data_IF_801365986118
#
_entry.id   IF_801365986118
#
_cell.length_a   1.000
_cell.length_b   1.000
_cell.length_c   1.000
_cell.angle_alpha   90.00
_cell.angle_beta   90.00
_cell.angle_gamma   90.00
#
_symmetry.space_group_name_H-M   'P 1'
#
loop_
_entity.id
_entity.type
_entity.pdbx_description
1 polymer ?
#
# COMPACT_ATOMS: atom_id res chain seq x y z
N UNK A 1 16.38 -11.48 -24.06
CA UNK A 1 16.62 -12.32 -22.49
C UNK A 1 17.50 -13.54 -22.14
N UNK A 2 18.38 -13.24 -21.13
CA UNK A 2 19.29 -13.98 -20.89
C UNK A 2 18.70 -15.44 -20.94
N UNK A 3 19.37 -16.32 -21.37
CA UNK A 3 19.05 -17.95 -21.39
C UNK A 3 18.77 -18.66 -19.86
N UNK A 4 18.22 -18.81 -19.62
CA UNK A 4 17.88 -19.67 -18.05
C UNK A 4 18.34 -20.30 -18.03
N UNK A 5 18.49 -21.34 -18.64
CA UNK A 5 18.90 -22.94 -18.44
C UNK A 5 20.60 -22.84 -18.92
N UNK A 6 21.16 -21.79 -19.68
CA UNK A 6 22.83 -21.78 -19.64
C UNK A 6 23.12 -20.81 -18.46
N UNK A 7 22.08 -19.98 -18.12
CA UNK A 7 22.43 -19.71 -16.84
C UNK A 7 22.73 -20.80 -15.35
N UNK A 8 21.86 -21.12 -15.29
CA UNK A 8 21.35 -22.57 -14.24
C UNK A 8 22.67 -23.83 -14.77
N UNK A 9 23.08 -23.77 -15.79
CA UNK A 9 24.75 -24.87 -16.25
C UNK A 9 25.17 -24.03 -15.64
N UNK A 10 25.88 -22.78 -16.20
CA UNK A 10 27.17 -22.05 -15.97
C UNK A 10 27.22 -21.94 -14.49
N UNK A 11 26.07 -22.09 -13.31
CA UNK A 11 26.37 -22.04 -12.48
C UNK A 11 26.58 -22.78 -11.40
N UNK A 12 26.06 -24.35 -11.40
CA UNK A 12 26.19 -25.87 -11.65
C UNK A 12 27.71 -25.72 -11.70
N UNK A 13 28.63 -25.94 -12.66
CA UNK A 13 29.54 -26.29 -13.43
C UNK A 13 30.86 -25.36 -12.45
N UNK A 14 30.39 -23.83 -11.70
CA UNK A 14 30.77 -23.46 -11.11
C UNK A 14 30.69 -23.87 -9.18
N UNK A 15 30.32 -24.31 -8.99
CA UNK A 15 29.65 -25.31 -7.63
C UNK A 15 28.44 -24.44 -7.27
N UNK A 16 27.66 -23.88 -7.75
CA UNK A 16 26.23 -23.56 -7.08
C UNK A 16 25.12 -24.95 -7.23
N UNK A 17 24.54 -25.04 -6.12
CA UNK A 17 23.86 -25.90 -5.87
C UNK A 17 22.31 -25.72 -6.22
N UNK A 18 21.70 -25.18 -5.99
CA UNK A 18 20.65 -24.30 -5.75
C UNK A 18 20.49 -22.79 -6.43
N UNK A 19 19.62 -22.35 -7.23
CA UNK A 19 19.39 -21.11 -7.97
C UNK A 19 18.23 -20.53 -8.21
N UNK A 20 17.91 -19.21 -8.34
CA UNK A 20 16.98 -18.55 -8.50
C UNK A 20 17.28 -17.39 -9.34
N UNK A 21 16.41 -16.75 -10.14
CA UNK A 21 16.51 -15.72 -10.85
C UNK A 21 14.65 -15.29 -10.98
N UNK A 22 15.34 -14.21 -10.50
CA UNK A 22 13.56 -13.05 -10.56
C UNK A 22 13.89 -12.10 -11.74
N UNK A 23 13.06 -11.59 -12.84
CA UNK A 23 13.44 -10.79 -13.35
C UNK A 23 12.10 -10.14 -13.10
N UNK A 24 11.85 -8.35 -13.45
CA UNK A 24 11.03 -7.61 -13.52
C UNK A 24 11.48 -6.84 -14.49
N UNK A 25 10.25 -6.58 -15.29
CA UNK A 25 10.30 -5.65 -16.48
C UNK A 25 8.78 -4.53 -16.58
N UNK A 26 9.29 -3.45 -16.34
CA UNK A 26 8.07 -2.49 -16.41
C UNK A 26 8.31 -1.55 -17.49
N UNK A 27 6.51 -1.14 -18.41
CA UNK A 27 6.61 -0.21 -18.54
C UNK A 27 6.23 0.72 -18.26
N UNK A 28 6.08 2.03 -18.51
CA UNK A 28 5.45 2.94 -17.20
C UNK A 28 5.38 4.34 -18.33
N UNK A 29 4.16 4.77 -17.68
CA UNK A 29 3.71 6.29 -18.63
C UNK A 29 3.72 7.31 -17.08
N UNK A 30 4.05 8.56 -17.25
CA UNK A 30 3.23 9.57 -16.65
C UNK A 30 3.17 11.15 -17.19
N UNK A 31 2.41 11.72 -17.27
CA UNK A 31 2.09 12.95 -17.52
C UNK A 31 1.46 14.15 -16.00
N UNK A 32 2.16 15.39 -16.10
CA UNK A 32 1.44 16.00 -15.48
C UNK A 32 1.11 17.18 -16.26
N UNK A 33 0.08 18.20 -16.24
CA UNK A 33 -0.88 19.29 -16.57
C UNK A 33 -0.79 20.86 -15.76
N UNK A 34 -0.06 21.36 -15.92
CA UNK A 34 -0.43 22.96 -15.26
C UNK A 34 -0.73 23.70 -16.15
N UNK A 35 -1.72 24.96 -15.67
CA UNK A 35 -1.71 25.90 -16.72
C UNK A 35 -2.09 25.33 -18.29
N UNK A 36 -3.08 24.41 -18.22
CA UNK A 36 -3.39 23.58 -19.76
C UNK A 36 -2.18 23.23 -20.00
N UNK A 37 -1.10 23.48 -20.11
CA UNK A 37 0.14 23.00 -20.59
C UNK A 37 0.25 21.68 -19.78
N UNK A 38 1.64 20.86 -21.13
CA UNK A 38 1.83 19.53 -20.20
C UNK A 38 3.31 20.20 -19.26
N UNK A 39 3.48 19.78 -18.07
CA UNK A 39 4.15 20.07 -17.52
C UNK A 39 5.56 19.27 -17.33
N UNK A 40 4.89 18.05 -17.47
CA UNK A 40 5.66 16.85 -17.37
C UNK A 40 5.73 15.45 -18.24
N UNK A 41 6.28 15.16 -18.72
CA UNK A 41 6.03 13.53 -19.42
C UNK A 41 7.29 12.45 -19.38
N UNK A 42 7.02 11.85 -19.12
CA UNK A 42 8.03 10.61 -19.01
C UNK A 42 6.82 9.09 -19.72
N UNK A 43 8.13 8.27 -20.79
CA UNK A 43 7.66 6.97 -21.29
C UNK A 43 8.83 6.50 -20.52
N UNK A 44 9.01 5.17 -19.79
CA UNK A 44 10.30 4.50 -19.84
C UNK A 44 9.71 3.28 -19.98
N UNK A 45 10.58 1.76 -20.23
CA UNK A 45 10.67 0.80 -20.28
C UNK A 45 11.91 0.63 -19.19
N UNK A 46 11.34 -0.21 -18.18
CA UNK A 46 13.28 -1.31 -16.99
C UNK A 46 13.01 -2.41 -17.16
N UNK A 47 14.00 -2.98 -17.27
CA UNK A 47 14.02 -3.95 -17.15
C UNK A 47 15.26 -4.81 -15.91
N UNK A 48 15.37 -5.41 -15.03
CA UNK A 48 16.50 -5.90 -14.56
C UNK A 48 16.15 -7.66 -14.11
N UNK A 49 17.34 -8.31 -13.42
CA UNK A 49 17.10 -9.30 -12.73
C UNK A 49 17.86 -9.94 -10.93
N UNK A 50 17.58 -10.07 -10.76
CA UNK A 50 18.02 -10.75 -9.76
C UNK A 50 18.62 -12.05 -9.85
N UNK A 51 19.98 -12.54 -9.10
CA UNK A 51 19.86 -13.66 -9.08
C UNK A 51 20.86 -14.35 -7.89
N UNK A 52 20.44 -15.68 -6.89
CA UNK A 52 20.63 -16.23 -5.89
C UNK A 52 20.88 -17.26 -6.06
N UNK A 53 21.59 -17.74 -5.55
CA UNK A 53 22.58 -19.43 -5.53
C UNK A 53 22.87 -19.66 -4.27
N UNK A 54 23.17 -20.64 -3.99
CA UNK A 54 24.03 -21.89 -2.69
C UNK A 54 25.02 -22.47 -3.26
N UNK A 55 26.14 -21.62 -2.26
CA UNK A 55 27.32 -21.86 -2.63
C UNK A 55 28.00 -22.27 -1.71
N UNK A 56 28.78 -23.54 -1.07
CA UNK A 56 29.31 -23.76 0.17
C UNK A 56 28.30 -23.79 1.26
N UNK A 57 26.74 -24.17 1.11
CA UNK A 57 25.95 -23.76 2.03
C UNK A 57 25.72 -22.50 2.33
N UNK A 58 26.23 -21.49 1.41
CA UNK A 58 25.94 -19.91 2.16
C UNK A 58 24.89 -19.37 0.85
N UNK A 59 23.99 -18.83 0.39
CA UNK A 59 23.01 -18.04 -0.16
C UNK A 59 23.76 -16.76 -0.50
N UNK A 60 24.52 -16.48 -1.63
CA UNK A 60 24.76 -15.69 -2.51
C UNK A 60 23.57 -15.40 -2.86
N UNK A 61 23.97 -13.43 -3.69
CA UNK A 61 23.00 -13.06 -3.95
C UNK A 61 23.61 -11.83 -4.99
N UNK A 62 22.73 -11.15 -6.13
CA UNK A 62 23.63 -10.21 -7.15
C UNK A 62 22.15 -9.50 -7.95
N UNK A 63 22.75 -8.71 -8.48
CA UNK A 63 21.35 -8.33 -9.35
C UNK A 63 22.21 -7.83 -10.76
N UNK A 64 21.62 -7.44 -11.56
CA UNK A 64 21.87 -6.52 -12.83
C UNK A 64 20.54 -5.94 -13.79
N UNK A 65 20.49 -4.79 -14.43
CA UNK A 65 19.84 -4.31 -15.37
C UNK A 65 20.20 -5.00 -16.98
N UNK A 66 21.63 -5.82 -16.96
CA UNK A 66 21.96 -6.60 -18.45
C UNK A 66 21.21 -7.93 -18.69
N UNK A 67 20.00 -7.93 -19.03
CA UNK A 67 19.54 -8.93 -18.97
C UNK A 67 19.37 -10.23 -19.88
N UNK A 68 20.88 -10.10 -20.86
CA UNK A 68 20.99 -11.09 -21.93
C UNK A 68 22.40 -11.71 -21.53
N UNK A 69 22.66 -12.86 -22.14
CA UNK A 69 23.87 -14.07 -22.20
C UNK A 69 25.13 -13.39 -21.69
N UNK A 70 25.47 -12.56 -22.34
CA UNK A 70 26.89 -11.79 -21.65
C UNK A 70 27.32 -11.83 -20.30
N UNK A 71 26.38 -11.41 -19.42
CA UNK A 71 26.38 -11.26 -18.41
C UNK A 71 26.29 -11.96 -17.26
N UNK A 72 26.24 -13.74 -17.92
CA UNK A 72 26.09 -14.37 -16.77
C UNK A 72 27.22 -14.93 -16.08
N UNK A 73 28.69 -14.76 -16.99
CA UNK A 73 29.95 -15.06 -15.98
C UNK A 73 30.09 -13.83 -14.79
N UNK A 74 29.49 -12.85 -15.47
CA UNK A 74 29.59 -11.45 -13.95
C UNK A 74 28.41 -12.19 -12.88
N UNK A 75 27.19 -12.52 -13.36
CA UNK A 75 26.36 -12.49 -12.58
C UNK A 75 26.83 -14.44 -11.50
N UNK A 76 27.59 -15.02 -11.97
CA UNK A 76 28.31 -16.18 -11.47
C UNK A 76 29.42 -16.14 -10.20
N UNK A 77 30.16 -15.33 -11.13
CA UNK A 77 31.32 -14.59 -9.99
C UNK A 77 30.75 -13.78 -8.91
N UNK A 78 29.77 -12.72 -8.80
CA UNK A 78 29.20 -11.63 -7.91
C UNK A 78 28.43 -12.81 -7.04
N UNK A 79 27.43 -13.55 -7.42
CA UNK A 79 27.01 -14.76 -6.42
C UNK A 79 27.87 -15.33 -5.58
N UNK A 80 29.26 -16.14 -5.97
CA UNK A 80 29.37 -16.57 -5.68
C UNK A 80 30.68 -16.04 -4.43
N UNK A 81 31.37 -14.67 -4.94
CA UNK A 81 31.61 -14.47 -3.96
C UNK A 81 31.30 -12.65 -2.58
N UNK A 82 29.57 -12.78 -3.11
CA UNK A 82 28.99 -12.69 -2.25
C UNK A 82 28.70 -13.86 -1.40
N UNK A 83 28.81 -14.70 -1.79
CA UNK A 83 28.35 -16.23 -0.61
C UNK A 83 29.38 -16.17 0.17
N UNK A 84 30.60 -16.17 -0.01
CA UNK A 84 31.96 -16.44 0.54
C UNK A 84 32.32 -15.85 1.72
N UNK A 85 31.73 -14.13 1.37
CA UNK A 85 31.63 -13.08 2.84
C UNK A 85 30.44 -13.57 3.65
N UNK A 86 29.72 -13.97 3.46
CA UNK A 86 28.28 -14.24 4.35
C UNK A 86 28.97 -15.32 5.84
N UNK A 87 28.95 -14.95 6.92
CA UNK A 87 29.80 -16.06 7.80
C UNK A 87 29.00 -17.03 7.80
N UNK A 88 27.22 -16.94 7.64
CA UNK A 88 26.21 -18.46 7.44
C UNK A 88 25.15 -17.85 7.32
N UNK A 89 24.66 -18.36 6.08
CA UNK A 89 23.26 -17.87 6.02
C UNK A 89 22.24 -19.40 6.30
N UNK A 90 21.57 -19.10 7.54
CA UNK A 90 20.52 -20.08 8.38
C UNK A 90 19.50 -19.88 8.05
N UNK A 91 18.67 -20.98 7.39
CA UNK A 91 17.32 -21.01 6.97
C UNK A 91 17.05 -20.56 5.82
N UNK A 92 18.00 -20.06 5.11
CA UNK A 92 17.87 -19.55 3.56
C UNK A 92 17.74 -21.08 2.66
N UNK A 93 16.53 -20.83 2.37
CA UNK A 93 16.41 -21.94 1.00
C UNK A 93 15.76 -21.55 0.23
N UNK A 94 15.73 -22.32 -1.03
CA UNK A 94 14.70 -21.96 -2.39
C UNK A 94 13.25 -23.09 -2.32
N UNK A 95 12.41 -22.56 -2.86
CA UNK A 95 11.04 -22.94 -2.56
C UNK A 95 11.17 -23.78 -4.17
N UNK A 96 10.20 -25.26 -4.14
CA UNK A 96 10.05 -25.99 -5.36
C UNK A 96 8.26 -25.63 -5.33
N UNK A 97 7.75 -24.85 -5.04
CA UNK A 97 6.84 -24.39 -5.54
C UNK A 97 5.35 -25.47 -5.23
N UNK A 98 3.99 -24.75 -5.13
CA UNK A 98 3.13 -25.20 -5.01
C UNK A 98 2.04 -26.30 -5.80
N UNK A 99 1.16 -27.03 -5.11
CA UNK A 99 0.59 -28.05 -6.34
C UNK A 99 -0.42 -27.21 -7.24
N UNK A 100 -0.75 -25.65 -6.19
CA UNK A 100 -1.68 -25.12 -7.25
C UNK A 100 -1.66 -23.56 -6.79
N UNK A 101 -1.78 -22.73 -8.07
CA UNK A 101 -1.65 -21.37 -7.90
C UNK A 101 -3.03 -20.76 -8.38
N UNK A 102 -3.77 -20.02 -7.58
CA UNK A 102 -5.19 -18.90 -8.18
C UNK A 102 -4.69 -18.53 -9.13
N UNK A 103 -5.47 -18.49 -10.22
CA UNK A 103 -5.49 -17.89 -11.30
C UNK A 103 -6.42 -16.87 -11.63
N UNK A 104 -5.35 -15.04 -11.38
CA UNK A 104 -5.68 -13.80 -11.08
C UNK A 104 -5.84 -12.93 -12.45
N UNK A 105 -7.03 -12.10 -12.77
CA UNK A 105 -7.39 -11.26 -14.01
C UNK A 105 -6.59 -9.74 -13.21
N UNK A 106 -5.22 -9.90 -13.75
CA UNK A 106 -4.37 -8.64 -13.03
C UNK A 106 -4.06 -7.65 -14.50
N UNK A 107 -4.35 -8.60 -15.63
CA UNK A 107 -3.81 -7.83 -16.72
C UNK A 107 -4.50 -7.41 -17.92
N UNK A 108 -5.09 -6.19 -18.23
CA UNK A 108 -6.67 -5.43 -19.17
C UNK A 108 -5.70 -5.00 -19.96
N UNK A 109 -5.75 -5.60 -21.09
CA UNK A 109 -4.85 -5.00 -22.25
C UNK A 109 -5.66 -4.08 -22.82
N UNK A 110 -6.58 -3.71 -22.88
CA UNK A 110 -7.88 -2.36 -23.48
C UNK A 110 -7.18 -1.39 -22.47
N UNK A 111 -6.82 -1.19 -21.79
CA UNK A 111 -6.49 0.25 -21.46
C UNK A 111 -4.67 0.38 -21.80
N UNK A 112 -3.91 -0.67 -22.61
CA UNK A 112 -2.56 0.26 -23.03
C UNK A 112 -3.17 0.89 -24.47
N UNK A 113 -4.74 0.97 -24.87
CA UNK A 113 -4.72 0.96 -26.38
C UNK A 113 -5.20 2.82 -25.79
N UNK A 114 -5.69 3.26 -24.73
CA UNK A 114 -5.71 4.81 -24.50
C UNK A 114 -4.26 5.40 -24.60
N UNK A 115 -4.65 6.23 -25.46
CA UNK A 115 -2.88 7.24 -26.38
C UNK A 115 -2.72 7.88 -25.04
N UNK A 116 -1.33 8.71 -25.12
CA UNK A 116 -0.98 9.43 -24.08
C UNK A 116 -1.76 10.93 -24.39
N UNK A 117 -2.39 11.18 -25.77
CA UNK A 117 -3.02 12.58 -26.39
C UNK A 117 -4.54 12.94 -24.86
N UNK A 118 -5.11 11.42 -25.21
CA UNK A 118 -6.75 11.20 -24.48
C UNK A 118 -6.32 11.11 -22.78
N UNK A 119 -5.33 10.93 -22.31
CA UNK A 119 -5.13 10.74 -21.04
C UNK A 119 -4.69 12.71 -20.40
N UNK A 120 -3.87 13.15 -21.34
CA UNK A 120 -3.46 14.72 -21.11
C UNK A 120 -4.50 15.72 -21.39
N UNK A 121 -5.80 14.94 -22.06
CA UNK A 121 -6.77 15.68 -22.65
C UNK A 121 -7.80 15.78 -21.30
N UNK A 122 -7.82 14.44 -20.74
CA UNK A 122 -8.62 13.94 -19.74
C UNK A 122 -8.14 15.07 -18.49
N UNK A 123 -6.41 15.36 -18.38
CA UNK A 123 -6.41 16.34 -17.13
C UNK A 123 -6.48 17.86 -17.35
N UNK A 124 -6.28 18.28 -18.46
CA UNK A 124 -7.00 19.07 -19.00
C UNK A 124 -8.41 19.62 -18.81
N UNK A 125 -9.23 18.72 -19.34
CA UNK A 125 -10.57 18.95 -18.57
C UNK A 125 -10.28 18.90 -17.07
N UNK A 126 -10.02 18.34 -16.42
CA UNK A 126 -9.85 17.90 -14.80
C UNK A 126 -10.12 19.49 -14.52
N UNK A 127 -8.55 20.01 -14.91
CA UNK A 127 -8.34 21.00 -14.64
C UNK A 127 -9.04 22.70 -15.06
N UNK A 128 -9.61 22.41 -16.51
CA UNK A 128 -10.70 23.27 -16.76
C UNK A 128 -12.13 23.05 -15.99
N UNK A 129 -12.50 22.42 -15.65
CA UNK A 129 -13.98 22.07 -15.02
C UNK A 129 -13.36 22.28 -13.32
N UNK A 130 -12.04 22.32 -12.69
CA UNK A 130 -12.15 23.16 -11.39
C UNK A 130 -12.27 24.74 -11.34
N UNK A 131 -11.84 25.11 -12.39
CA UNK A 131 -11.80 26.13 -12.27
C UNK A 131 -13.09 26.76 -12.83
N UNK A 132 -14.52 26.13 -13.62
CA UNK A 132 -15.17 26.78 -14.11
C UNK A 132 -16.55 26.21 -12.48
N UNK A 133 -16.41 25.39 -11.97
CA UNK A 133 -17.08 25.43 -10.71
C UNK A 133 -17.24 26.37 -9.27
N UNK A 134 -16.25 27.20 -9.43
CA UNK A 134 -15.89 27.94 -8.06
C UNK A 134 -14.54 28.84 -8.62
N UNK A 135 -15.46 30.42 -8.43
CA UNK A 135 -14.22 31.45 -8.66
C UNK A 135 -13.48 31.29 -7.61
N UNK A 136 -13.72 30.71 -5.97
CA UNK A 136 -12.65 31.08 -5.23
C UNK A 136 -11.55 29.66 -5.53
N UNK A 137 -11.53 29.21 -6.35
CA UNK A 137 -10.29 27.87 -6.98
C UNK A 137 -9.16 29.20 -7.64
N UNK A 138 -8.12 28.97 -7.12
CA UNK A 138 -6.93 29.52 -7.52
C UNK A 138 -6.04 28.76 -8.18
N UNK A 139 -5.94 27.61 -7.64
CA UNK A 139 -4.73 26.70 -8.54
C UNK A 139 -5.52 25.75 -8.52
N UNK A 140 -5.22 24.97 -9.62
CA UNK A 140 -4.72 23.58 -10.06
C UNK A 140 -3.32 22.65 -9.29
N UNK A 141 -3.24 22.88 -8.27
CA UNK A 141 -1.77 22.67 -7.71
C UNK A 141 -0.92 21.20 -8.06
N UNK A 142 -1.57 20.14 -8.34
CA UNK A 142 -1.43 19.18 -9.22
C UNK A 142 -2.57 18.23 -9.91
N UNK A 143 -1.83 18.07 -11.19
CA UNK A 143 -2.51 17.59 -11.91
C UNK A 143 -2.24 16.54 -12.76
N UNK A 144 -2.10 15.38 -12.42
CA UNK A 144 -1.16 13.77 -12.90
C UNK A 144 -1.76 12.71 -13.62
N UNK A 145 -1.48 11.89 -14.38
CA UNK A 145 -1.91 11.05 -14.83
C UNK A 145 -0.73 9.86 -14.77
N UNK A 146 -0.82 8.42 -14.06
CA UNK A 146 0.02 7.51 -14.37
C UNK A 146 -0.14 6.15 -14.59
N UNK A 147 0.01 5.51 -15.61
CA UNK A 147 -0.29 3.93 -15.49
C UNK A 147 0.94 3.25 -15.74
N UNK A 148 1.05 2.03 -15.81
CA UNK A 148 2.13 0.94 -16.05
C UNK A 148 1.57 -0.33 -16.36
N UNK A 149 2.69 -1.00 -17.33
CA UNK A 149 2.42 -2.64 -16.65
C UNK A 149 3.83 -3.38 -15.92
N UNK A 150 3.59 -4.28 -15.17
CA UNK A 150 4.96 -4.92 -14.44
C UNK A 150 4.69 -6.19 -15.15
N UNK A 151 5.93 -7.18 -15.44
CA UNK A 151 5.57 -8.12 -15.35
C UNK A 151 6.57 -9.34 -14.81
N UNK A 152 6.58 -9.91 -13.70
CA UNK A 152 7.73 -10.93 -13.01
C UNK A 152 7.67 -12.23 -13.28
N UNK A 153 9.03 -12.47 -13.36
CA UNK A 153 8.97 -14.17 -13.62
C UNK A 153 10.11 -14.34 -12.70
N UNK A 154 9.85 -15.70 -11.74
CA UNK A 154 10.48 -16.38 -10.79
C UNK A 154 10.56 -17.88 -11.17
N UNK A 155 11.56 -17.81 -11.34
CA UNK A 155 12.39 -19.19 -11.71
C UNK A 155 13.77 -19.87 -11.07
N UNK A 156 13.17 -21.18 -10.65
CA UNK A 156 14.50 -21.78 -9.79
C UNK A 156 14.75 -23.09 -10.21
N UNK A 157 16.20 -23.73 -9.28
CA UNK A 157 16.67 -24.98 -9.80
C UNK A 157 15.58 -26.36 -8.93
N UNK A 158 14.94 -25.74 -8.45
CA UNK A 158 13.54 -26.98 -7.79
C UNK A 158 12.63 -27.15 -8.62
N UNK A 159 12.42 -26.49 -9.71
CA UNK A 159 11.48 -26.67 -10.67
C UNK A 159 10.42 -25.46 -10.72
N UNK A 160 10.55 -24.81 -9.82
CA UNK A 160 9.58 -23.37 -9.50
C UNK A 160 9.75 -22.55 -11.15
N UNK A 161 8.70 -22.32 -11.78
CA UNK A 161 8.70 -21.27 -12.91
C UNK A 161 6.99 -21.15 -12.87
N UNK A 162 7.31 -19.75 -12.85
CA UNK A 162 5.82 -18.27 -12.38
C UNK A 162 6.07 -17.33 -13.34
N UNK A 163 5.15 -16.96 -13.64
CA UNK A 163 5.28 -16.01 -14.33
C UNK A 163 3.58 -14.77 -14.19
N UNK A 164 3.61 -13.57 -13.66
CA UNK A 164 2.63 -12.82 -13.16
C UNK A 164 3.06 -11.43 -14.25
N UNK A 165 1.79 -11.10 -14.94
CA UNK A 165 1.66 -9.68 -15.46
C UNK A 165 0.50 -8.79 -14.97
N UNK A 166 0.35 -8.20 -15.06
CA UNK A 166 -0.58 -6.58 -14.32
C UNK A 166 -0.16 -5.49 -14.71
N UNK A 167 -1.27 -4.43 -15.18
CA UNK A 167 -1.21 -3.26 -15.11
C UNK A 167 -2.01 -2.44 -14.07
N UNK A 168 -1.32 -1.07 -13.87
CA UNK A 168 -2.05 -0.68 -13.47
C UNK A 168 -2.47 1.06 -13.70
N UNK A 169 -2.99 1.71 -13.18
CA UNK A 169 -3.54 3.11 -13.88
C UNK A 169 -3.81 4.11 -12.66
N UNK A 170 -3.52 5.25 -12.34
CA UNK A 170 -4.37 6.12 -11.52
C UNK A 170 -4.17 7.11 -11.70
N UNK A 171 -5.16 8.53 -11.81
CA UNK A 171 -5.08 9.82 -11.39
C UNK A 171 -5.13 10.74 -10.05
N UNK A 172 -4.28 11.35 -10.07
CA UNK A 172 -4.21 12.42 -8.77
C UNK A 172 -4.21 13.64 -9.23
N UNK A 173 -5.05 14.80 -8.68
CA UNK A 173 -5.52 15.94 -8.88
C UNK A 173 -5.72 16.64 -7.45
N UNK A 174 -4.90 18.11 -7.44
CA UNK A 174 -5.20 18.65 -6.07
C UNK A 174 -5.54 20.47 -6.40
N UNK A 175 -6.38 20.90 -5.79
CA UNK A 175 -6.84 22.58 -6.21
C UNK A 175 -6.36 23.08 -4.31
N UNK A 176 -6.38 24.84 -5.00
CA UNK A 176 -5.88 25.63 -3.59
C UNK A 176 -7.87 26.50 -3.94
N UNK A 177 -8.25 26.31 -3.32
CA UNK A 177 -9.30 27.44 -2.61
C UNK A 177 -8.89 28.08 -1.93
N UNK A 178 -9.39 30.03 -2.48
CA UNK A 178 -8.38 31.19 -1.34
C UNK A 178 -10.32 31.92 -1.11
N UNK A 179 -10.40 32.23 0.32
CA UNK A 179 -11.64 33.22 0.62
C UNK A 179 -10.68 33.68 1.62
N UNK A 180 -11.12 34.95 1.62
CA UNK A 180 -10.76 36.23 2.72
C UNK A 180 -9.65 35.95 2.98
N UNK A 181 -8.46 35.40 2.38
CA UNK A 181 -6.84 35.45 2.64
C UNK A 181 -6.75 33.94 3.31
N UNK A 182 -7.60 32.93 3.70
CA UNK A 182 -7.32 31.76 3.54
C UNK A 182 -7.39 30.83 2.86
N UNK A 183 -6.54 30.10 3.16
CA UNK A 183 -6.39 28.55 1.48
C UNK A 183 -6.36 27.53 2.46
N UNK A 184 -7.26 26.57 1.61
CA UNK A 184 -7.41 25.40 1.74
C UNK A 184 -6.97 24.16 0.34
N UNK A 185 -6.09 23.24 0.76
CA UNK A 185 -6.14 22.24 -0.60
C UNK A 185 -6.86 21.11 -0.36
N UNK A 186 -7.60 20.59 -1.12
CA UNK A 186 -7.76 19.05 -1.06
C UNK A 186 -7.44 18.29 -2.58
N UNK A 187 -7.54 17.19 -2.33
CA UNK A 187 -7.10 16.78 -3.60
C UNK A 187 -8.11 15.11 -3.34
N UNK A 188 -8.04 14.36 -4.58
CA UNK A 188 -8.25 12.98 -4.45
C UNK A 188 -7.54 12.43 -5.80
N UNK A 189 -7.59 11.03 -5.75
CA UNK A 189 -7.25 9.96 -6.81
C UNK A 189 -8.28 9.05 -7.58
N UNK A 190 -8.48 8.52 -8.86
CA UNK A 190 -9.23 8.00 -9.55
C UNK A 190 -7.99 6.52 -9.69
N UNK A 191 -8.39 5.28 -9.30
CA UNK A 191 -7.85 4.26 -9.30
C UNK A 191 -8.45 3.15 -10.33
N UNK A 192 -8.07 3.02 -11.55
CA UNK A 192 -8.76 2.21 -12.54
C UNK A 192 -8.20 1.74 -13.63
N UNK A 193 -7.89 0.48 -14.38
CA UNK A 193 -7.73 -0.13 -15.01
C UNK A 193 -8.66 -0.03 -16.43
N UNK A 194 -10.06 0.87 -15.79
CA UNK A 194 -10.73 1.43 -16.98
C UNK A 194 -11.13 2.66 -17.31
N UNK A 195 -10.91 3.01 -18.28
CA UNK A 195 -10.64 4.49 -18.75
C UNK A 195 -12.21 5.15 -18.93
N UNK A 196 -13.15 4.31 -18.65
CA UNK A 196 -14.50 4.94 -18.51
C UNK A 196 -14.32 5.65 -17.06
N UNK A 197 -14.18 5.00 -16.20
CA UNK A 197 -14.15 5.90 -14.78
C UNK A 197 -13.38 7.43 -14.63
N UNK A 198 -12.90 7.81 -15.51
CA UNK A 198 -11.59 8.64 -15.90
C UNK A 198 -12.98 10.28 -15.99
N UNK A 199 -14.30 10.49 -15.26
CA UNK A 199 -14.59 11.29 -16.08
C UNK A 199 -14.74 13.08 -14.92
N UNK A 200 -14.39 13.53 -16.26
CA UNK A 200 -13.36 14.88 -15.62
C UNK A 200 -14.16 15.69 -14.66
N UNK A 201 -15.54 15.94 -14.72
CA UNK A 201 -16.57 16.72 -13.86
C UNK A 201 -16.65 16.65 -12.74
N UNK A 202 -17.36 15.21 -12.94
CA UNK A 202 -17.37 14.36 -11.46
C UNK A 202 -16.01 14.66 -10.47
N UNK A 203 -14.89 14.19 -10.81
CA UNK A 203 -14.01 14.02 -10.17
C UNK A 203 -13.40 15.83 -9.71
N UNK A 204 -13.65 16.69 -10.71
CA UNK A 204 -13.29 17.94 -10.37
C UNK A 204 -14.09 18.88 -9.12
N UNK A 205 -15.45 18.65 -9.41
CA UNK A 205 -16.18 18.04 -8.60
C UNK A 205 -16.46 17.80 -6.75
N UNK A 206 -15.62 16.61 -6.98
CA UNK A 206 -15.41 16.25 -5.63
C UNK A 206 -14.26 17.11 -4.43
N UNK A 207 -13.37 17.14 -5.79
CA UNK A 207 -12.12 17.80 -5.30
C UNK A 207 -12.08 19.23 -4.71
N UNK A 208 -12.63 20.15 -5.73
CA UNK A 208 -13.30 21.59 -5.37
C UNK A 208 -14.32 21.54 -3.84
N UNK A 209 -15.30 20.73 -4.12
CA UNK A 209 -16.09 20.44 -2.94
C UNK A 209 -15.87 20.08 -1.58
N UNK A 210 -14.80 19.50 -1.64
CA UNK A 210 -13.99 19.28 -0.53
C UNK A 210 -13.27 20.17 -0.16
N UNK A 211 -12.52 20.80 -0.82
CA UNK A 211 -11.35 22.07 -0.28
C UNK A 211 -12.47 23.14 -0.48
N UNK A 212 -13.28 23.82 -0.58
CA UNK A 212 -14.45 24.61 -0.20
C UNK A 212 -14.88 24.45 1.02
N UNK A 213 -15.18 22.83 1.25
CA UNK A 213 -16.18 22.32 2.56
C UNK A 213 -14.93 23.51 3.79
N UNK A 214 -13.53 23.34 3.64
CA UNK A 214 -12.87 23.59 5.24
C UNK A 214 -12.67 25.00 4.95
N UNK A 215 -13.18 25.96 4.39
CA UNK A 215 -13.02 27.50 4.66
C UNK A 215 -13.71 27.68 5.92
N UNK A 216 -12.96 28.73 6.69
CA UNK A 216 -13.87 29.30 7.81
C UNK A 216 -13.69 28.22 8.94
N UNK A 217 -12.63 27.18 8.73
CA UNK A 217 -12.52 26.09 9.81
C UNK A 217 -12.13 26.81 11.23
N UNK A 218 -12.07 26.30 12.11
CA UNK A 218 -11.86 26.94 14.02
C UNK A 218 -11.20 25.96 14.38
N UNK A 219 -10.53 26.60 15.08
CA UNK A 219 -9.79 25.34 16.37
C UNK A 219 -10.66 25.01 17.03
N UNK A 220 -10.59 23.77 17.75
CA UNK A 220 -11.26 23.10 18.97
C UNK A 220 -10.93 22.72 20.47
N UNK A 221 -11.71 23.28 21.52
CA UNK A 221 -10.43 23.30 22.76
C UNK A 221 -10.08 21.96 22.89
N UNK A 222 -8.65 22.33 23.80
CA UNK A 222 -8.30 20.71 24.35
C UNK A 222 -8.84 19.75 24.79
N UNK A 223 -8.79 18.73 24.97
CA UNK A 223 -10.06 17.63 25.51
C UNK A 223 -9.65 16.72 24.75
N UNK A 224 -10.68 15.42 25.35
CA UNK A 224 -10.76 14.02 24.85
C UNK A 224 -12.17 14.52 24.03
N UNK A 225 -12.17 13.66 23.05
CA UNK A 225 -13.42 13.15 21.66
C UNK A 225 -13.63 12.34 21.90
N UNK A 226 -15.03 12.10 21.35
CA UNK A 226 -15.20 10.86 20.23
C UNK A 226 -14.59 11.40 18.81
N UNK A 227 -14.26 10.17 17.98
CA UNK A 227 -13.59 10.58 16.76
C UNK A 227 -14.40 9.66 16.02
N UNK A 228 -14.76 9.85 14.82
CA UNK A 228 -14.88 9.21 13.72
C UNK A 228 -13.89 9.68 12.81
N UNK A 229 -12.84 8.55 12.36
CA UNK A 229 -11.91 8.28 11.22
C UNK A 229 -12.64 8.12 9.79
N UNK A 230 -12.32 9.22 9.22
CA UNK A 230 -12.09 8.65 7.90
C UNK A 230 -11.67 7.44 6.85
N UNK A 231 -12.50 7.01 6.18
CA UNK A 231 -11.53 5.39 5.69
C UNK A 231 -10.33 5.82 5.73
N UNK A 232 -10.20 6.52 5.09
CA UNK A 232 -8.33 6.43 3.82
C UNK A 232 -7.85 7.02 5.48
N UNK A 233 -8.14 8.08 6.14
CA UNK A 233 -7.19 8.18 7.25
C UNK A 233 -7.19 7.07 8.26
N UNK A 234 -7.93 5.96 8.43
CA UNK A 234 -8.12 5.08 9.29
C UNK A 234 -7.68 3.83 8.45
N UNK A 235 -6.96 4.22 7.45
CA UNK A 235 -6.23 3.51 5.93
C UNK A 235 -4.90 3.60 5.94
N UNK A 236 -4.39 5.13 5.96
CA UNK A 236 -3.03 5.37 6.43
C UNK A 236 -2.59 5.20 8.01
N UNK A 237 -3.41 4.92 8.82
CA UNK A 237 -2.44 4.95 10.37
C UNK A 237 -2.34 3.02 10.32
N UNK A 238 -3.53 2.42 9.48
CA UNK A 238 -3.25 1.13 9.47
C UNK A 238 -1.56 0.50 8.64
N UNK A 239 -1.54 1.48 7.41
CA UNK A 239 -0.64 1.50 7.06
C UNK A 239 0.75 1.50 7.83
N UNK A 240 1.04 2.70 8.28
CA UNK A 240 1.71 2.87 9.16
C UNK A 240 2.15 2.11 10.38
N UNK A 241 1.19 0.89 10.80
CA UNK A 241 1.32 0.45 11.64
C UNK A 241 1.39 -1.18 11.36
N UNK A 242 1.66 -1.53 9.83
CA UNK A 242 1.48 -2.74 9.16
C UNK A 242 2.47 -3.49 9.63
N UNK A 243 3.99 -3.29 9.75
CA UNK A 243 4.57 -3.63 10.05
C UNK A 243 5.02 -4.77 11.41
N UNK A 244 4.01 -4.39 12.39
CA UNK A 244 3.59 -4.98 13.49
C UNK A 244 3.43 -6.48 13.38
N UNK A 245 2.80 -6.79 12.00
CA UNK A 245 2.22 -8.00 11.68
C UNK A 245 3.29 -8.84 11.40
N UNK A 246 4.44 -8.77 10.65
CA UNK A 246 5.59 -9.05 10.41
C UNK A 246 6.52 -10.50 11.19
N UNK A 247 6.39 -11.26 10.88
CA UNK A 247 7.22 -12.10 11.33
C UNK A 247 8.85 -12.19 11.86
N UNK A 248 9.04 -11.11 11.14
CA UNK A 248 10.31 -10.85 11.09
C UNK A 248 10.85 -9.22 12.08
N UNK A 249 9.54 -8.61 12.27
CA UNK A 249 9.57 -7.38 13.57
C UNK A 249 8.94 -8.38 14.69
N UNK A 250 8.53 -9.13 14.45
CA UNK A 250 8.50 -10.46 16.01
C UNK A 250 10.07 -10.69 16.27
N UNK A 251 10.62 -11.36 15.70
CA UNK A 251 11.66 -12.11 15.67
C UNK A 251 13.09 -11.01 16.11
N UNK A 252 13.10 -9.73 15.81
CA UNK A 252 13.84 -8.69 16.08
C UNK A 252 13.09 -7.92 17.13
N UNK A 253 11.96 -8.19 17.69
CA UNK A 253 11.85 -7.30 19.33
C UNK A 253 11.67 -6.13 18.77
N UNK A 254 10.92 -5.62 17.56
CA UNK A 254 10.06 -4.74 17.29
C UNK A 254 8.73 -4.57 17.16
N UNK A 255 8.12 -5.72 17.69
CA UNK A 255 6.67 -5.86 17.49
C UNK A 255 5.77 -6.24 18.81
N UNK A 256 5.04 -5.33 20.00
CA UNK A 256 4.36 -5.25 20.68
C UNK A 256 3.65 -6.82 20.58
N UNK A 257 3.30 -7.29 19.47
CA UNK A 257 2.71 -8.67 19.27
C UNK A 257 3.03 -9.53 19.55
N UNK A 258 4.28 -9.84 20.12
CA UNK A 258 4.95 -11.19 20.31
C UNK A 258 4.76 -11.97 21.39
N UNK A 259 4.58 -13.37 21.15
CA UNK A 259 3.34 -14.04 22.20
C UNK A 259 2.32 -13.38 22.25
N UNK A 260 1.00 -13.12 21.35
CA UNK A 260 0.25 -12.52 21.40
C UNK A 260 -0.88 -13.32 20.54
N UNK A 261 -0.63 -14.40 19.25
CA UNK A 261 -1.15 -15.46 18.82
C UNK A 261 -2.17 -16.07 19.98
N UNK A 262 -3.63 -16.24 19.40
CA UNK A 262 -4.85 -16.23 20.26
C UNK A 262 -5.23 -15.34 21.26
N UNK A 263 -4.43 -13.78 21.51
CA UNK A 263 -4.31 -13.53 22.38
C UNK A 263 -6.03 -12.02 21.96
N UNK A 264 -6.31 -11.22 22.72
CA UNK A 264 -7.28 -10.04 22.40
C UNK A 264 -6.27 -9.13 22.06
N UNK A 265 -6.50 -7.79 20.58
CA UNK A 265 -5.70 -7.20 20.86
C UNK A 265 -6.54 -6.02 20.16
N UNK A 266 -7.52 -6.51 19.89
CA UNK A 266 -8.54 -5.30 19.65
C UNK A 266 -10.15 -5.32 19.98
N UNK A 267 -11.07 -4.33 19.53
CA UNK A 267 -11.97 -4.73 19.79
C UNK A 267 -13.09 -6.09 18.93
N UNK A 268 -14.07 -6.83 19.82
CA UNK A 268 -14.70 -7.90 19.12
C UNK A 268 -15.44 -7.61 17.83
N UNK A 269 -15.69 -6.35 17.53
CA UNK A 269 -15.68 -6.07 16.37
C UNK A 269 -15.06 -6.04 15.30
N UNK A 270 -13.49 -5.99 15.58
CA UNK A 270 -12.65 -5.79 14.56
C UNK A 270 -12.43 -7.22 13.85
N UNK A 271 -12.18 -7.06 12.92
CA UNK A 271 -11.39 -8.49 12.05
C UNK A 271 -10.39 -7.45 10.86
N UNK A 272 -9.03 -8.35 10.85
CA UNK A 272 -8.17 -7.71 9.80
C UNK A 272 -8.07 -8.69 8.84
N UNK A 273 -7.94 -8.53 7.86
CA UNK A 273 -7.66 -9.24 6.36
C UNK A 273 -7.06 -9.08 5.54
N UNK A 274 -5.45 -9.89 5.29
CA UNK A 274 -5.26 -10.12 4.25
C UNK A 274 -5.22 -10.72 2.93
N UNK A 275 -5.73 -10.14 1.87
CA UNK A 275 -6.47 -11.05 0.94
C UNK A 275 -6.03 -10.47 -0.63
N UNK A 276 -4.80 -11.10 -0.97
CA UNK A 276 -4.29 -11.45 -2.55
C UNK A 276 -4.94 -11.80 -3.44
N UNK A 277 -6.57 -11.46 -3.18
CA UNK A 277 -7.35 -12.16 -4.21
C UNK A 277 -8.31 -11.44 -4.75
N UNK A 278 -8.05 -9.58 -3.90
CA UNK A 278 -9.10 -8.88 -3.97
C UNK A 278 -9.35 -8.36 -5.84
N UNK A 279 -10.15 -8.44 -6.02
CA UNK A 279 -10.64 -7.78 -7.60
C UNK A 279 -10.21 -6.37 -7.50
N UNK A 280 -9.31 -5.86 -8.33
CA UNK A 280 -8.77 -4.73 -8.78
C UNK A 280 -7.74 -4.00 -7.52
N UNK A 281 -7.23 -4.83 -6.61
CA UNK A 281 -6.50 -4.73 -5.24
C UNK A 281 -5.03 -4.61 -6.36
N UNK A 282 -4.62 -3.49 -5.56
CA UNK A 282 -3.56 -2.83 -5.83
C UNK A 282 -1.59 -4.15 -5.49
N UNK A 283 -2.06 -4.72 -4.76
CA UNK A 283 -1.32 -5.88 -4.02
C UNK A 283 -2.03 -7.09 -4.08
N UNK A 284 -2.58 -7.67 -5.38
CA UNK A 284 -3.18 -9.09 -5.45
C UNK A 284 -2.11 -10.16 -6.21
N UNK A 285 -2.03 -10.76 -6.35
CA UNK A 285 -0.56 -11.81 -6.73
C UNK A 285 -1.20 -13.17 -6.52
N UNK A 286 -1.00 -14.19 -7.38
CA UNK A 286 -1.01 -15.11 -7.52
C UNK A 286 -0.15 -16.43 -6.42
N UNK A 287 1.17 -15.42 -6.42
CA UNK A 287 2.52 -15.97 -5.37
C UNK A 287 3.31 -15.03 -4.90
N UNK A 288 4.01 -14.97 -4.10
CA UNK A 288 4.32 -13.97 -3.55
C UNK A 288 6.03 -13.54 -3.60
N UNK A 289 7.29 -13.32 -3.59
CA UNK A 289 7.91 -12.90 -3.71
C UNK A 289 9.04 -14.09 -4.21
N UNK A 290 8.50 -15.14 -2.89
CA UNK A 290 9.53 -16.48 -3.07
C UNK A 290 8.59 -17.62 -3.78
N UNK A 291 7.94 -17.51 -4.11
CA UNK A 291 7.24 -17.96 -5.21
C UNK A 291 6.11 -19.33 -4.06
N UNK A 292 5.55 -19.23 -3.14
CA UNK A 292 4.61 -19.87 -2.38
C UNK A 292 3.22 -18.99 -2.88
N UNK A 293 2.50 -20.20 -2.96
CA UNK A 293 1.03 -19.66 -3.73
C UNK A 293 0.29 -18.29 -2.19
N UNK A 294 -0.22 -17.42 -3.07
CA UNK A 294 -1.07 -16.61 -1.84
C UNK A 294 -2.47 -17.25 -1.52
N UNK A 295 -2.63 -16.57 -0.60
CA UNK A 295 -4.46 -16.96 0.09
C UNK A 295 -4.69 -15.79 0.67
N UNK A 296 -6.27 -15.62 1.23
CA UNK A 296 -6.98 -14.66 1.51
C UNK A 296 -6.72 -15.30 3.26
N UNK A 297 -6.28 -14.31 4.13
CA UNK A 297 -6.40 -15.06 5.64
C UNK A 297 -6.73 -14.49 6.80
N UNK A 298 -7.22 -14.37 7.72
CA UNK A 298 -7.49 -13.50 8.92
C UNK A 298 -6.07 -13.41 9.90
N UNK A 299 -5.50 -12.08 9.64
CA UNK A 299 -4.57 -11.76 10.79
C UNK A 299 -5.14 -11.74 12.04
N UNK A 300 -6.68 -10.93 12.19
CA UNK A 300 -6.86 -11.07 13.57
C UNK A 300 -8.12 -10.94 13.11
N UNK A 301 -9.39 -12.05 13.71
CA UNK A 301 -10.69 -12.33 13.87
C UNK A 301 -11.06 -11.92 14.96
N UNK A 302 -12.36 -10.96 14.86
CA UNK A 302 -13.34 -10.52 16.24
C UNK A 302 -12.54 -10.32 17.21
N UNK A 303 -11.28 -9.33 16.61
CA UNK A 303 -10.35 -9.00 18.08
C UNK A 303 -9.16 -9.73 18.20
N UNK A 304 -9.40 -11.18 17.79
CA UNK A 304 -8.52 -11.89 18.47
C UNK A 304 -7.43 -12.06 17.46
N UNK A 305 -5.99 -12.05 17.45
CA UNK A 305 -4.68 -12.27 16.89
C UNK A 305 -4.87 -14.10 16.80
N UNK A 306 -4.52 -14.59 14.85
CA UNK A 306 -4.64 -15.30 14.52
C UNK A 306 -2.94 -15.93 14.29
N UNK A 307 -2.63 -15.04 13.50
CA UNK A 307 -1.15 -15.35 12.80
C UNK A 307 0.03 -13.79 12.69
N UNK A 308 1.05 -14.52 12.44
CA UNK A 308 1.56 -12.86 11.71
C UNK A 308 1.61 -13.75 10.46
N UNK A 309 2.91 -12.54 9.14
CA UNK A 309 2.70 -12.73 8.00
C UNK A 309 4.17 -13.17 7.78
N UNK A 310 4.47 -14.14 6.85
CA UNK A 310 5.78 -14.79 7.30
C UNK A 310 6.65 -14.73 5.95
N UNK A 311 7.51 -15.12 5.49
CA UNK A 311 8.71 -15.25 4.34
C UNK A 311 8.63 -17.01 5.13
N UNK A 312 9.42 -17.59 3.70
CA UNK A 312 10.08 -18.61 4.34
C UNK A 312 10.80 -19.00 5.31
N UNK A 313 12.00 -17.94 5.62
CA UNK A 313 12.87 -18.18 6.78
C UNK A 313 12.17 -17.56 8.07
N UNK A 314 11.22 -16.93 8.00
CA UNK A 314 10.57 -16.73 9.35
C UNK A 314 9.50 -17.82 9.56
N UNK A 315 8.86 -18.39 8.57
CA UNK A 315 8.08 -19.37 8.72
C UNK A 315 8.91 -20.88 8.83
N UNK A 316 9.89 -20.69 8.64
CA UNK A 316 10.26 -22.21 9.20
C UNK A 316 11.28 -21.50 10.74
N UNK A 317 11.67 -20.48 11.34
CA UNK A 317 12.18 -20.20 12.75
C UNK A 317 11.13 -20.54 13.36
N UNK A 318 9.36 -20.11 13.25
CA UNK A 318 8.52 -20.17 13.82
C UNK A 318 8.27 -21.75 14.06
N UNK A 319 8.39 -22.00 13.10
CA UNK A 319 8.30 -23.76 12.87
C UNK A 319 6.41 -24.06 12.46
N UNK A 320 5.92 -22.76 11.25
CA UNK A 320 4.63 -22.39 11.04
C UNK A 320 4.89 -22.62 9.19
N UNK A 321 3.97 -22.96 8.66
CA UNK A 321 3.92 -22.61 7.45
C UNK A 321 3.91 -21.03 7.20
N UNK A 322 4.30 -20.90 5.62
CA UNK A 322 4.43 -19.63 5.02
C UNK A 322 3.52 -19.04 4.89
N UNK A 323 3.42 -17.61 4.56
CA UNK A 323 2.01 -17.49 4.33
C UNK A 323 1.65 -16.49 3.33
N UNK A 324 2.69 -16.67 2.40
CA UNK A 324 2.18 -16.37 1.08
C UNK A 324 2.88 -14.05 0.90
N UNK A 325 3.45 -14.31 1.96
CA UNK A 325 3.60 -12.65 2.23
C UNK A 325 4.80 -12.07 2.09
N UNK A 326 5.96 -12.80 1.76
CA UNK A 326 7.63 -12.15 1.46
C UNK A 326 7.24 -11.38 -0.31
N UNK A 327 8.18 -10.22 -0.21
CA UNK A 327 8.03 -9.09 -0.75
C UNK A 327 9.28 -8.77 -1.48
N UNK A 328 9.29 -8.19 -2.77
CA UNK A 328 10.78 -7.58 -3.19
C UNK A 328 9.77 -6.34 -3.84
N UNK A 329 10.24 -5.37 -3.12
CA UNK A 329 10.22 -3.91 -3.70
C UNK A 329 10.88 -3.99 -5.05
N UNK A 330 11.65 -4.52 -5.33
CA UNK A 330 12.37 -4.63 -6.94
C UNK A 330 13.06 -5.22 -7.39
N UNK A 331 13.71 -5.78 -8.20
CA UNK A 331 15.07 -6.59 -8.88
C UNK A 331 15.85 -6.42 -7.95
N UNK A 332 16.36 -5.16 -7.25
CA UNK A 332 17.62 -5.14 -6.34
C UNK A 332 17.15 -4.91 -5.11
N UNK A 333 16.19 -5.48 -4.58
CA UNK A 333 15.71 -5.73 -3.15
C UNK A 333 16.00 -7.13 -2.18
N UNK A 334 16.42 -7.34 -1.38
CA UNK A 334 16.39 -8.43 -0.62
C UNK A 334 14.57 -8.67 -0.25
N UNK A 335 14.50 -9.81 -0.61
CA UNK A 335 13.10 -10.38 0.41
C UNK A 335 12.95 -9.79 1.81
N UNK A 336 11.22 -9.18 1.80
CA UNK A 336 10.60 -8.59 3.10
C UNK A 336 9.58 -9.20 3.08
N UNK A 337 8.67 -8.96 4.16
CA UNK A 337 7.44 -9.68 4.52
C UNK A 337 6.66 -8.74 4.60
N UNK A 338 5.49 -8.45 3.51
CA UNK A 338 4.68 -7.47 3.61
C UNK A 338 3.15 -7.76 3.27
N UNK A 339 1.98 -6.53 3.77
CA UNK A 339 0.48 -7.37 3.35
C UNK A 339 0.60 -7.27 1.99
N UNK A 340 -0.37 -8.15 1.68
CA UNK A 340 -0.59 -7.84 0.32
C UNK A 340 -1.84 -6.92 0.29
N UNK A 341 -3.25 -7.69 0.10
CA UNK A 341 -4.27 -6.07 0.24
C UNK A 341 -4.60 -6.56 1.71
N UNK A 342 -3.88 -5.76 2.54
CA UNK A 342 -4.59 -6.04 4.33
C UNK A 342 -5.60 -4.74 4.69
N UNK A 343 -6.69 -5.17 5.33
CA UNK A 343 -7.67 -4.03 5.43
C UNK A 343 -8.74 -4.85 6.68
N UNK A 344 -9.22 -3.67 7.40
CA UNK A 344 -9.87 -3.81 8.48
C UNK A 344 -11.73 -4.57 7.71
N UNK A 345 -11.97 -5.06 8.00
CA UNK A 345 -13.44 -6.04 7.30
C UNK A 345 -14.81 -4.74 7.67
N UNK A 346 -14.97 -4.16 6.55
CA UNK A 346 -15.97 -3.51 6.54
C UNK A 346 -17.48 -3.87 7.16
N UNK A 347 -18.53 -3.30 7.40
CA UNK A 347 -19.94 -4.10 8.42
C UNK A 347 -20.86 -3.54 7.40
N UNK A 348 -22.08 -3.25 7.98
CA UNK A 348 -23.18 -3.02 6.92
C UNK A 348 -23.74 -1.20 7.16
N UNK A 349 -22.91 -0.99 8.14
CA UNK A 349 -22.89 0.67 9.08
C UNK A 349 -22.61 1.75 8.01
N UNK A 350 -23.84 2.42 7.56
CA UNK A 350 -23.51 3.87 6.62
C UNK A 350 -22.87 4.81 7.30
N UNK A 351 -22.48 5.73 6.36
CA UNK A 351 -21.76 7.13 7.55
C UNK A 351 -22.66 7.84 7.99
N UNK A 352 -23.72 7.57 7.21
CA UNK A 352 -24.67 8.62 8.29
C UNK A 352 -25.51 8.27 9.29
N UNK A 353 -25.10 6.53 9.69
CA UNK A 353 -25.75 6.17 10.83
C UNK A 353 -24.11 6.04 11.77
N UNK A 354 -23.25 6.45 11.21
CA UNK A 354 -22.00 6.36 12.47
C UNK A 354 -22.17 7.67 12.69
N UNK A 355 -22.31 8.65 12.00
CA UNK A 355 -22.90 10.12 12.77
C UNK A 355 -23.70 10.16 13.96
N UNK A 356 -24.98 9.49 13.64
CA UNK A 356 -26.32 9.32 14.31
C UNK A 356 -25.77 8.03 15.97
N UNK A 357 -24.56 7.75 15.58
CA UNK A 357 -24.14 6.58 16.84
C UNK A 357 -23.37 7.68 17.37
N UNK A 358 -22.25 8.38 16.81
CA UNK A 358 -21.69 9.71 18.04
C UNK A 358 -22.25 10.59 18.12
N UNK A 359 -23.44 11.01 17.86
CA UNK A 359 -23.93 12.42 17.96
C UNK A 359 -23.01 13.80 18.34
N UNK A 360 -22.53 13.68 18.86
CA UNK A 360 -21.37 14.33 19.03
C UNK A 360 -19.95 14.05 19.12
N UNK A 361 -18.55 14.92 18.40
CA UNK A 361 -17.59 14.39 18.54
C UNK A 361 -16.94 15.13 17.57
N UNK A 362 -15.07 14.71 17.02
CA UNK A 362 -14.99 15.37 15.47
C UNK A 362 -14.51 13.85 14.78
N UNK A 363 -15.37 14.87 13.40
CA UNK A 363 -14.83 13.70 12.03
C UNK A 363 -13.31 13.85 11.42
N UNK A 364 -12.55 13.59 11.55
CA UNK A 364 -10.81 13.66 10.96
C UNK A 364 -11.05 13.08 9.50
N UNK A 365 -10.57 14.06 8.34
CA UNK A 365 -10.53 13.69 7.36
C UNK A 365 -9.31 13.75 6.14
N UNK A 366 -8.29 14.27 7.62
CA UNK A 366 -6.72 14.55 6.73
C UNK A 366 -5.81 14.45 8.46
N UNK A 367 -4.74 13.41 7.86
CA UNK A 367 -3.97 13.38 9.44
C UNK A 367 -2.56 13.59 8.79
N UNK A 368 -1.58 14.53 9.31
CA UNK A 368 -0.09 14.54 8.63
C UNK A 368 0.62 14.12 9.59
N UNK A 369 2.15 14.22 9.26
CA UNK A 369 3.40 13.56 10.34
C UNK A 369 3.17 11.99 10.68
N UNK A 370 2.74 11.35 10.13
CA UNK A 370 3.32 9.35 10.10
C UNK A 370 3.94 9.33 10.19
N UNK A 371 4.64 9.68 9.22
CA UNK A 371 6.78 9.56 9.12
C UNK A 371 7.27 9.83 10.65
N UNK A 372 7.21 10.68 11.28
CA UNK A 372 7.87 11.77 12.73
C UNK A 372 6.68 11.46 13.59
N UNK A 373 5.32 11.52 13.71
CA UNK A 373 4.41 11.18 14.84
C UNK A 373 3.86 10.45 15.43
N UNK A 374 4.45 9.18 14.83
CA UNK A 374 4.01 7.71 15.17
C UNK A 374 5.46 7.18 15.34
N UNK A 375 5.08 6.09 16.35
CA UNK A 375 6.31 5.02 16.58
C UNK A 375 5.41 3.86 16.25
N UNK A 376 6.32 3.09 15.13
CA UNK A 376 5.91 2.05 14.84
C UNK A 376 6.13 0.31 15.78
N UNK A 377 7.01 1.11 16.70
CA UNK A 377 7.14 0.17 17.65
C UNK A 377 6.21 -0.22 19.29
N UNK A 378 6.29 0.94 20.07
CA UNK A 378 5.33 1.39 20.74
C UNK A 378 4.21 1.61 20.55
N UNK A 379 3.34 1.86 18.89
CA UNK A 379 2.13 2.30 18.98
C UNK A 379 1.65 3.82 19.54
N UNK A 380 2.42 4.84 19.71
CA UNK A 380 2.13 6.27 20.36
C UNK A 380 2.10 6.78 19.42
N UNK A 381 1.36 7.88 19.12
CA UNK A 381 1.04 8.78 18.06
C UNK A 381 0.58 10.13 18.10
N UNK A 382 1.07 11.30 17.65
CA UNK A 382 1.12 12.67 17.66
C UNK A 382 0.94 13.27 16.86
N UNK A 383 -0.65 13.28 15.79
CA UNK A 383 -0.83 13.92 14.62
C UNK A 383 -1.19 15.08 14.12
N UNK A 384 -0.87 15.88 13.64
CA UNK A 384 -1.56 16.64 12.67
C UNK A 384 -2.73 16.31 12.33
N UNK A 385 -3.88 17.20 12.20
CA UNK A 385 -5.15 16.63 12.03
C UNK A 385 -5.85 17.81 11.43
N UNK A 386 -6.98 17.74 10.60
CA UNK A 386 -8.19 18.59 10.31
C UNK A 386 -9.66 17.87 9.91
N UNK A 387 -10.51 18.55 10.08
CA UNK A 387 -11.76 17.65 9.47
C UNK A 387 -12.67 18.60 9.90
N UNK A 388 -14.48 17.98 10.67
CA UNK A 388 -15.52 19.18 10.59
C UNK A 388 -15.84 18.05 12.44
N UNK A 389 -16.62 19.39 12.86
CA UNK A 389 -16.94 19.25 14.08
C UNK A 389 -18.27 18.18 13.92
N UNK A 390 -18.94 17.09 14.72
CA UNK A 390 -20.39 16.48 14.77
C UNK A 390 -20.64 17.09 16.11
N UNK A 391 -22.29 17.12 15.23
CA UNK A 391 -23.31 17.86 16.42
C UNK A 391 -24.61 17.20 16.06
N UNK A 392 -25.20 16.44 17.02
CA UNK A 392 -26.46 16.23 16.91
C UNK A 392 -26.44 15.24 16.03
N UNK A 393 -25.52 14.40 15.41
CA UNK A 393 -25.26 13.33 14.54
C UNK A 393 -25.56 13.44 13.28
N UNK A 394 -24.57 15.52 13.00
CA UNK A 394 -24.60 15.64 11.45
C UNK A 394 -23.09 16.54 11.12
N UNK A 395 -22.30 16.51 10.29
CA UNK A 395 -21.25 17.28 10.18
C UNK A 395 -21.77 18.49 10.48
N UNK A 396 -21.01 19.46 11.16
CA UNK A 396 -21.12 21.17 11.62
C UNK A 396 -20.07 21.48 10.84
N UNK A 397 -19.44 23.03 11.79
CA UNK A 397 -17.82 23.54 11.32
C UNK A 397 -16.81 22.70 10.99
N UNK A 398 -16.37 23.15 10.19
CA UNK A 398 -14.69 22.89 9.80
C UNK A 398 -14.26 22.91 11.15
N UNK A 399 -12.69 22.04 11.33
CA UNK A 399 -11.82 22.16 12.24
C UNK A 399 -10.11 21.81 11.55
N UNK A 400 -9.80 22.77 12.02
CA UNK A 400 -7.64 22.77 11.79
C UNK A 400 -7.25 22.32 12.75
N UNK A 401 -5.72 22.98 12.66
CA UNK A 401 -4.94 22.93 13.99
C UNK A 401 -4.95 22.21 14.79
N UNK A 402 -5.34 20.71 14.69
CA UNK A 402 -5.10 19.99 16.09
C UNK A 402 -4.58 19.28 15.97
N UNK A 403 -4.13 18.71 16.89
CA UNK A 403 -2.80 17.70 16.96
C UNK A 403 -4.21 16.52 17.46
N UNK A 404 -3.97 15.31 16.85
CA UNK A 404 -4.96 13.61 18.02
C UNK A 404 -3.48 13.05 18.26
N UNK A 405 -4.00 12.28 19.52
CA UNK A 405 -2.51 11.54 19.93
C UNK A 405 -3.28 10.36 20.66
N UNK A 406 -2.30 9.25 20.70
CA UNK A 406 -3.34 8.48 21.51
C UNK A 406 -1.89 7.37 20.73
N UNK A 407 -2.47 5.90 21.24
CA UNK A 407 -1.79 4.34 21.20
C UNK A 407 -2.26 3.61 20.42
N UNK A 408 -2.23 3.22 19.28
CA UNK A 408 -2.57 2.09 18.47
C UNK A 408 -3.18 0.84 18.89
N UNK A 409 -2.80 0.28 19.60
CA UNK A 409 -3.07 -0.72 20.20
C UNK A 409 -4.28 -0.27 20.92
N UNK A 410 -4.42 0.63 21.73
CA UNK A 410 -5.68 1.40 22.41
C UNK A 410 -6.78 1.58 21.83
N UNK A 411 -6.31 2.47 20.41
CA UNK A 411 -7.29 2.77 19.44
C UNK A 411 -8.10 1.78 18.81
N UNK A 412 -7.00 0.83 18.63
CA UNK A 412 -7.75 -0.77 18.14
C UNK A 412 -8.87 -1.56 19.09
N UNK A 413 -8.68 -1.30 20.59
CA UNK A 413 -9.43 -1.61 21.36
C UNK A 413 -10.78 -0.94 21.61
N UNK A 414 -10.70 0.30 21.24
CA UNK A 414 -11.68 1.11 21.48
C UNK A 414 -12.42 1.71 20.32
N UNK A 415 -12.17 0.69 19.15
CA UNK A 415 -12.98 0.78 17.81
C UNK A 415 -14.39 0.34 18.46
N UNK A 416 -15.35 1.13 18.23
CA UNK A 416 -17.09 1.04 19.18
C UNK A 416 -18.18 0.75 17.71
N UNK A 417 -17.75 1.18 16.41
CA UNK A 417 -18.07 0.93 14.99
C UNK A 417 -17.43 0.96 13.85
N UNK A 418 -17.91 0.76 13.10
CA UNK A 418 -17.15 0.34 11.59
C UNK A 418 -17.54 0.42 10.36
N UNK A 419 -17.91 1.46 9.45
CA UNK A 419 -18.52 1.61 8.48
C UNK A 419 -18.71 0.52 7.17
N UNK A 420 -19.11 0.76 6.11
CA UNK A 420 -19.15 -0.01 4.97
C UNK A 420 -18.65 0.46 3.70
N UNK A 421 -17.78 1.51 4.07
CA UNK A 421 -17.03 2.58 2.70
C UNK A 421 -15.64 2.19 2.63
N UNK A 422 -15.13 0.94 2.73
CA UNK A 422 -14.04 0.12 2.78
C UNK A 422 -13.44 0.81 1.20
N UNK A 423 -12.07 1.56 1.78
CA UNK A 423 -11.34 2.15 0.47
C UNK A 423 -10.11 2.11 0.83
N UNK A 424 -9.33 1.96 -0.17
CA UNK A 424 -7.92 1.64 0.13
C UNK A 424 -6.86 2.81 -0.78
N UNK A 425 -7.43 3.54 -1.02
CA UNK A 425 -6.85 4.96 -1.64
C UNK A 425 -5.66 4.58 -2.71
N UNK A 426 -4.78 5.19 -2.89
CA UNK A 426 -3.72 4.61 -3.84
C UNK A 426 -2.36 3.81 -2.51
N UNK A 427 -2.96 3.16 -2.06
CA UNK A 427 -2.39 1.77 -1.35
C UNK A 427 -2.97 0.30 -1.27
N UNK A 428 -2.25 -0.20 -0.91
CA UNK A 428 -2.47 -2.03 -0.74
C UNK A 428 -3.31 -1.98 0.48
N UNK A 429 -3.04 -1.12 1.61
CA UNK A 429 -3.70 -0.88 2.41
C UNK A 429 -4.65 -0.44 3.29
N UNK A 430 -6.38 -0.49 3.39
CA UNK A 430 -7.42 0.32 3.65
C UNK A 430 -8.26 -0.26 4.48
N UNK A 431 -9.31 0.61 4.87
CA UNK A 431 -10.07 0.78 5.93
C UNK A 431 -11.48 1.12 5.36
N UNK A 432 -12.42 0.95 6.69
CA UNK A 432 -13.96 1.57 6.18
C UNK A 432 -13.37 2.80 7.16
N UNK A 433 -14.52 3.53 7.58
CA UNK A 433 -14.55 4.26 8.16
C UNK A 433 -14.57 4.27 9.65
N UNK A 434 -14.12 4.49 10.91
CA UNK A 434 -13.88 3.83 12.16
C UNK A 434 -14.09 5.13 13.11
N UNK A 435 -15.53 4.14 13.99
CA UNK A 435 -15.31 5.09 14.72
C UNK A 435 -14.69 4.97 16.46
N UNK A 436 -14.19 5.47 16.87
CA UNK A 436 -13.45 5.58 17.74
C UNK A 436 -13.92 6.19 19.09
N UNK A 437 -14.47 5.39 20.35
CA UNK A 437 -14.80 6.05 21.81
C UNK A 437 -14.13 7.73 22.00
N UNK A 438 -12.75 7.18 21.83
CA UNK A 438 -12.25 8.68 22.52
C UNK A 438 -10.57 8.57 22.30
N UNK A 439 -9.88 9.91 21.62
CA UNK A 439 -8.82 10.12 21.63
C UNK A 439 -8.44 11.66 22.17
N UNK A 440 -7.42 11.93 22.69
CA UNK A 440 -6.66 12.78 22.97
C UNK A 440 -7.00 14.30 21.94
N UNK A 441 -6.90 15.12 22.20
CA UNK A 441 -7.11 16.29 20.97
C UNK A 441 -6.39 17.34 21.52
N UNK A 442 -5.35 18.66 21.48
CA UNK A 442 -4.72 19.65 21.81
C UNK A 442 -5.20 20.47 20.33
N UNK A 443 -5.85 21.29 20.55
CA UNK A 443 -6.08 22.72 20.47
C UNK A 443 -6.18 23.80 20.48
N UNK A 444 -6.88 24.58 21.45
CA UNK A 444 -7.06 25.71 21.97
C UNK A 444 -6.55 25.57 23.43
#
# INVERSE_FOLDING_TARGET
>A
MINFNTLFEAGHAAGLTDMEIYVVKNDNFSCKVFEQNVDSYSASVTQGLSFRGLYEGKMGYTYTEKCDDSSIPFIISSVINNAIILEKSENEELYGGDEFYTTLDLYHPAFNEITPLEKINFLKAVESECFALDPRVKSVNYCAFSNGTSEIMLKNTKGLDLSERQNFAYTYASVLVTENGENKTDGDFIISTNFTDYEPKSFAKKIVSRALAQLGAKKVKSGTYPILLRNLVAGDILEAMSDIFSGEAILKDLSRLKDKIGMVIASPIVSIIDDPHLENGMGSSSFDGEGVATYTKEIVTNGVLNTYLHSLTTAKTFNVAPTGNASRSSFKSSVNISPTNMYIKPTQTSFDHLLTIIQNGLYITDVQGLHSGLNGISGDFSLSASGFLIKDGKLDDPIHEITIAGNFFDLLQQIEAIGNDLDFGPSNIGSPSLYIKSLKVAGE
#
